data_IF_051998965037
#
_entry.id   IF_051998965037
#
_cell.length_a   1.000
_cell.length_b   1.000
_cell.length_c   1.000
_cell.angle_alpha   90.00
_cell.angle_beta   90.00
_cell.angle_gamma   90.00
#
_symmetry.space_group_name_H-M   'P 1'
#
loop_
_entity.id
_entity.type
_entity.pdbx_description
1 polymer ?
#
# COMPACT_ATOMS: atom_id res chain seq x y z
N UNK A 1 2.69 11.20 39.55
CA UNK A 1 3.79 11.09 39.02
C UNK A 1 3.81 12.40 38.05
N UNK A 2 4.69 13.62 38.52
CA UNK A 2 4.86 14.54 37.31
C UNK A 2 5.92 13.24 36.52
N UNK A 3 6.00 13.03 35.43
CA UNK A 3 6.70 12.46 33.95
C UNK A 3 7.49 13.79 34.09
N UNK A 4 9.14 13.78 34.47
CA UNK A 4 9.50 14.56 34.02
C UNK A 4 10.65 14.23 32.79
N UNK A 5 9.69 14.07 31.95
CA UNK A 5 9.86 13.89 30.74
C UNK A 5 10.26 15.12 29.78
N UNK A 6 11.76 15.06 30.16
CA UNK A 6 12.57 15.70 28.87
C UNK A 6 12.19 15.08 27.63
N UNK A 7 11.07 15.58 27.07
CA UNK A 7 11.12 15.28 25.56
C UNK A 7 11.63 16.74 24.61
N UNK A 8 12.73 16.69 25.05
CA UNK A 8 14.07 17.24 24.06
C UNK A 8 13.58 16.17 22.63
N UNK A 9 12.83 15.82 22.08
CA UNK A 9 12.87 15.16 20.70
C UNK A 9 13.65 16.17 19.65
N UNK A 10 14.44 15.79 19.91
CA UNK A 10 15.40 16.76 18.45
C UNK A 10 14.97 15.79 17.60
N UNK A 11 14.05 16.19 16.44
CA UNK A 11 13.67 15.60 14.92
C UNK A 11 15.43 15.97 14.44
N UNK A 12 15.62 15.10 13.47
CA UNK A 12 17.14 15.28 12.59
C UNK A 12 16.38 16.23 11.49
N UNK A 13 16.87 16.91 11.17
CA UNK A 13 17.02 17.81 10.18
C UNK A 13 18.04 18.07 9.01
N UNK A 14 17.53 17.13 8.06
CA UNK A 14 18.41 17.75 7.10
C UNK A 14 18.24 18.62 5.75
N UNK A 15 18.75 19.52 5.41
CA UNK A 15 18.93 20.25 4.01
C UNK A 15 19.14 19.80 3.01
N UNK A 16 17.83 18.42 2.71
CA UNK A 16 18.14 17.57 1.90
C UNK A 16 17.47 18.00 0.53
N UNK A 17 17.98 18.12 -0.62
CA UNK A 17 17.19 18.62 -2.08
C UNK A 17 16.44 17.64 -2.39
N UNK A 18 15.68 17.81 -2.95
CA UNK A 18 14.35 17.35 -3.87
C UNK A 18 15.74 15.93 -5.24
N UNK A 19 15.04 14.98 -5.23
CA UNK A 19 15.92 14.16 -6.44
C UNK A 19 15.92 14.64 -7.64
N UNK A 20 15.15 15.75 -8.26
CA UNK A 20 15.55 16.38 -9.48
C UNK A 20 16.30 17.25 -9.73
N UNK A 21 16.88 17.74 -8.34
CA UNK A 21 17.98 18.51 -8.07
C UNK A 21 19.60 18.01 -8.40
N UNK A 22 19.37 16.75 -7.45
CA UNK A 22 20.11 15.95 -7.59
C UNK A 22 21.33 15.26 -8.94
N UNK A 23 22.42 14.40 -8.76
CA UNK A 23 22.68 13.72 -10.00
C UNK A 23 23.29 14.08 -10.56
N UNK A 24 24.27 13.54 -11.69
CA UNK A 24 24.57 14.08 -12.98
C UNK A 24 24.33 12.90 -14.19
N UNK A 25 24.72 13.66 -15.74
CA UNK A 25 24.13 13.04 -16.64
C UNK A 25 25.07 11.71 -16.78
N UNK A 26 24.13 10.66 -16.81
CA UNK A 26 25.49 9.19 -17.13
C UNK A 26 25.22 8.28 -15.63
N UNK A 27 24.84 8.73 -14.48
CA UNK A 27 24.49 8.10 -13.16
C UNK A 27 23.62 6.81 -12.95
N UNK A 28 24.06 6.01 -12.46
CA UNK A 28 22.97 4.75 -12.48
C UNK A 28 23.02 4.46 -11.00
N UNK A 29 22.05 4.03 -10.39
CA UNK A 29 21.47 3.61 -9.25
C UNK A 29 21.99 2.05 -9.53
N UNK A 30 21.35 1.63 -10.76
CA UNK A 30 20.91 0.07 -10.93
C UNK A 30 21.89 0.13 -12.02
N UNK A 31 22.77 -1.01 -12.35
CA UNK A 31 22.66 -1.55 -13.84
C UNK A 31 22.11 -2.50 -13.82
N UNK A 32 20.89 -2.34 -15.34
CA UNK A 32 20.21 -4.03 -15.32
C UNK A 32 21.43 -4.96 -16.80
N UNK A 33 21.21 -5.85 -17.12
CA UNK A 33 21.74 -6.10 -18.07
C UNK A 33 21.09 -5.80 -19.36
N UNK A 34 21.87 -6.08 -20.22
CA UNK A 34 21.17 -5.60 -21.62
C UNK A 34 20.60 -6.71 -22.15
N UNK A 35 19.31 -6.59 -22.58
CA UNK A 35 18.60 -7.30 -23.64
C UNK A 35 19.53 -7.93 -24.55
N UNK A 36 19.84 -9.57 -24.83
CA UNK A 36 20.22 -9.78 -25.82
C UNK A 36 20.35 -9.31 -27.14
N UNK A 37 20.55 -9.54 -27.97
CA UNK A 37 20.38 -8.52 -29.56
C UNK A 37 19.20 -9.25 -30.38
N UNK A 38 19.37 -10.84 -30.27
CA UNK A 38 18.21 -11.59 -30.72
C UNK A 38 16.99 -11.36 -30.16
N UNK A 39 16.34 -10.77 -28.84
CA UNK A 39 15.62 -10.87 -28.14
C UNK A 39 15.03 -9.38 -28.69
N UNK A 40 16.13 -8.63 -28.59
CA UNK A 40 15.91 -7.24 -28.87
C UNK A 40 15.39 -7.17 -30.49
N UNK A 41 15.80 -7.62 -31.55
CA UNK A 41 15.39 -7.60 -32.47
C UNK A 41 14.30 -8.32 -33.18
N UNK A 42 13.95 -9.33 -32.61
CA UNK A 42 12.55 -10.45 -32.55
C UNK A 42 11.27 -9.47 -31.80
N UNK A 43 11.69 -8.38 -30.36
CA UNK A 43 10.96 -8.22 -29.81
C UNK A 43 10.55 -6.77 -30.45
N UNK A 44 11.34 -5.88 -31.10
CA UNK A 44 11.43 -4.57 -31.53
C UNK A 44 11.14 -3.69 -30.40
N UNK A 45 10.58 -2.63 -30.60
CA UNK A 45 10.49 -1.09 -29.23
C UNK A 45 9.47 -1.60 -29.03
N UNK A 46 9.24 -2.33 -28.08
CA UNK A 46 7.70 -2.31 -26.76
C UNK A 46 6.84 -1.14 -26.96
N UNK A 47 7.44 0.19 -27.24
CA UNK A 47 6.42 1.11 -27.71
C UNK A 47 5.64 1.00 -28.69
N UNK A 48 6.21 0.46 -29.79
CA UNK A 48 5.67 -0.03 -31.20
C UNK A 48 4.08 -0.22 -31.21
N UNK A 49 4.28 -1.36 -29.91
CA UNK A 49 2.61 -1.77 -29.76
C UNK A 49 1.63 -0.77 -28.63
N UNK A 50 1.49 0.74 -28.51
CA UNK A 50 0.80 1.23 -28.23
C UNK A 50 0.12 2.42 -28.79
N UNK A 51 -0.81 2.86 -28.86
CA UNK A 51 -1.07 3.63 -30.16
C UNK A 51 -0.69 5.16 -29.66
N UNK A 52 -0.70 5.59 -30.97
CA UNK A 52 0.51 6.88 -31.15
C UNK A 52 0.05 7.51 -30.07
N UNK A 53 -1.04 8.14 -29.52
CA UNK A 53 -1.52 9.23 -28.94
C UNK A 53 -1.15 8.78 -27.24
N UNK A 54 -0.48 7.90 -27.36
CA UNK A 54 -0.05 7.06 -25.92
C UNK A 54 1.55 7.50 -25.63
N UNK A 55 2.31 7.55 -26.55
CA UNK A 55 3.51 7.47 -27.08
C UNK A 55 4.37 8.80 -26.93
N UNK A 56 5.04 9.22 -25.85
CA UNK A 56 5.91 10.36 -25.20
C UNK A 56 6.25 10.53 -26.98
N UNK A 57 6.84 11.52 -27.03
CA UNK A 57 7.57 11.88 -28.07
C UNK A 57 9.32 11.77 -27.89
N UNK A 58 9.43 12.25 -26.13
CA UNK A 58 10.40 11.97 -25.50
C UNK A 58 11.04 11.30 -24.10
N UNK A 59 11.40 10.63 -23.75
CA UNK A 59 12.15 9.69 -22.31
C UNK A 59 11.87 11.28 -21.28
N UNK A 60 10.83 11.42 -20.45
CA UNK A 60 10.63 11.77 -19.55
C UNK A 60 12.18 12.12 -18.72
N UNK A 61 12.51 13.25 -18.24
CA UNK A 61 14.04 14.20 -17.55
C UNK A 61 13.92 13.32 -16.25
N UNK A 62 14.04 11.93 -15.91
CA UNK A 62 14.23 11.58 -14.65
C UNK A 62 15.97 11.75 -14.14
N UNK A 63 16.08 11.79 -12.89
CA UNK A 63 17.18 12.32 -11.85
C UNK A 63 17.95 11.12 -12.46
N UNK A 64 19.49 10.94 -12.55
CA UNK A 64 20.79 10.02 -12.85
C UNK A 64 21.21 10.24 -11.40
N UNK A 65 21.36 9.19 -10.94
CA UNK A 65 22.04 8.98 -9.53
C UNK A 65 22.63 7.97 -9.29
N UNK A 66 23.66 7.78 -8.21
CA UNK A 66 24.12 6.64 -8.02
C UNK A 66 23.66 6.01 -6.26
N UNK A 67 23.78 4.32 -6.93
CA UNK A 67 23.01 4.10 -5.83
C UNK A 67 23.12 4.36 -3.99
N UNK A 68 24.31 5.00 -3.76
CA UNK A 68 25.15 5.17 -2.67
C UNK A 68 24.26 6.46 -2.15
N UNK A 69 24.17 7.68 -3.39
CA UNK A 69 23.66 8.70 -2.70
C UNK A 69 21.75 8.49 -2.59
N UNK A 70 21.20 7.91 -3.77
CA UNK A 70 19.89 7.57 -3.46
C UNK A 70 19.61 7.10 -2.38
N UNK A 71 20.47 5.69 -1.94
CA UNK A 71 20.37 5.38 -0.60
C UNK A 71 20.34 6.26 0.47
N UNK A 72 21.47 7.34 0.38
CA UNK A 72 21.72 8.04 2.16
C UNK A 72 20.58 9.13 1.88
N UNK A 73 20.26 9.42 0.81
CA UNK A 73 18.99 10.82 0.75
C UNK A 73 17.50 10.08 1.31
N UNK A 74 17.20 9.13 1.45
CA UNK A 74 15.82 8.21 1.44
C UNK A 74 16.24 7.96 2.95
N UNK A 75 17.47 7.67 3.57
CA UNK A 75 17.75 7.33 4.75
C UNK A 75 17.83 8.44 5.79
N UNK A 76 17.74 9.94 4.94
CA UNK A 76 17.90 11.33 5.84
C UNK A 76 16.31 11.47 5.79
N UNK A 77 15.51 11.69 4.56
CA UNK A 77 14.05 11.56 4.50
C UNK A 77 13.61 10.83 5.92
N UNK A 78 13.72 9.52 5.94
CA UNK A 78 13.46 8.56 6.78
C UNK A 78 13.89 9.29 7.97
N UNK A 79 14.76 9.65 8.90
CA UNK A 79 15.23 10.37 9.68
C UNK A 79 14.34 11.48 10.05
N UNK A 80 13.34 11.99 9.54
CA UNK A 80 12.76 13.26 9.37
C UNK A 80 11.23 13.03 9.06
N UNK A 81 10.99 11.72 9.22
CA UNK A 81 9.23 11.47 8.86
C UNK A 81 8.95 10.73 10.40
N UNK A 82 8.05 11.47 10.26
CA UNK A 82 7.37 10.80 12.05
C UNK A 82 6.62 9.38 11.81
N UNK A 83 6.83 8.41 11.88
CA UNK A 83 6.61 7.37 12.16
C UNK A 83 5.57 6.46 13.54
N UNK A 84 4.63 6.14 13.38
CA UNK A 84 3.94 5.49 14.54
C UNK A 84 5.31 4.21 15.51
N UNK A 85 5.92 3.77 14.93
CA UNK A 85 7.57 3.16 15.09
C UNK A 85 8.19 3.93 16.45
N UNK A 86 8.15 5.21 16.23
CA UNK A 86 9.05 6.36 17.07
C UNK A 86 8.42 7.50 17.99
N UNK A 87 7.02 7.76 16.91
CA UNK A 87 6.03 9.01 17.42
C UNK A 87 5.03 8.58 18.11
N UNK A 88 4.09 9.53 18.53
CA UNK A 88 2.96 9.25 19.33
C UNK A 88 1.79 8.61 17.60
N UNK A 89 0.92 7.94 17.89
CA UNK A 89 -0.32 8.05 16.80
C UNK A 89 -0.81 9.16 16.40
N UNK A 90 -0.79 9.41 15.54
CA UNK A 90 -1.93 10.56 14.69
C UNK A 90 -3.12 9.98 14.89
N UNK A 91 -4.22 10.81 15.54
CA UNK A 91 -5.38 10.03 15.48
C UNK A 91 -6.42 10.64 14.43
N UNK A 92 -5.96 11.02 13.34
CA UNK A 92 -7.09 11.70 12.42
C UNK A 92 -6.52 11.61 10.84
N UNK A 93 -7.54 10.63 9.77
CA UNK A 93 -7.32 10.49 8.66
C UNK A 93 -5.73 9.98 8.06
N UNK A 94 -5.54 9.07 8.95
CA UNK A 94 -4.14 8.16 8.13
C UNK A 94 -4.05 7.24 8.26
N UNK A 95 -5.30 6.55 7.98
CA UNK A 95 -5.52 4.98 7.67
C UNK A 95 -4.63 3.87 8.50
N UNK A 96 -3.58 3.62 7.59
CA UNK A 96 -2.37 2.08 8.52
C UNK A 96 -1.53 3.14 9.19
N UNK A 97 -1.27 4.41 9.64
CA UNK A 97 0.09 5.11 10.41
C UNK A 97 0.01 5.04 11.54
N UNK A 98 -0.96 3.34 12.58
CA UNK A 98 -0.60 3.10 13.73
C UNK A 98 0.32 2.47 14.01
N UNK A 99 0.56 1.92 14.93
CA UNK A 99 1.63 1.55 15.55
C UNK A 99 1.17 -0.49 15.17
N UNK A 100 2.17 -1.07 14.34
CA UNK A 100 2.07 -2.07 13.78
C UNK A 100 2.79 -3.33 14.72
N UNK A 101 2.73 -4.46 15.26
CA UNK A 101 3.79 -5.24 16.00
C UNK A 101 4.46 -5.82 14.59
N UNK A 102 6.03 -5.88 14.80
CA UNK A 102 6.68 -6.23 13.59
C UNK A 102 6.78 -7.50 13.25
N UNK A 103 6.76 -8.62 14.91
CA UNK A 103 6.26 -10.06 14.32
C UNK A 103 5.28 -9.93 13.61
N UNK A 104 3.83 -9.15 13.53
CA UNK A 104 2.83 -9.36 12.23
C UNK A 104 3.53 -9.28 11.12
N UNK A 105 4.49 -8.35 10.89
CA UNK A 105 4.93 -8.03 9.48
C UNK A 105 6.08 -9.15 9.23
N UNK A 106 6.81 -9.35 10.27
CA UNK A 106 7.41 -10.61 10.10
C UNK A 106 6.67 -12.13 9.12
N UNK A 107 5.84 -12.38 10.24
CA UNK A 107 4.93 -13.53 10.01
C UNK A 107 4.13 -13.40 8.55
N UNK A 108 3.51 -11.89 8.34
CA UNK A 108 3.19 -11.31 6.99
C UNK A 108 4.25 -12.49 5.66
N UNK A 109 5.19 -12.14 5.89
CA UNK A 109 6.32 -12.15 5.14
C UNK A 109 6.84 -13.13 4.53
N UNK A 110 6.17 -14.47 6.00
CA UNK A 110 7.07 -15.49 5.61
C UNK A 110 6.19 -16.53 4.19
N UNK A 111 7.46 -16.64 3.53
CA UNK A 111 7.99 -17.84 1.92
C UNK A 111 5.89 -18.37 1.89
N UNK A 112 5.51 -18.89 3.27
CA UNK A 112 4.35 -19.68 2.95
C UNK A 112 2.79 -19.40 2.63
N UNK A 113 3.18 -18.03 2.95
CA UNK A 113 2.21 -16.79 2.81
C UNK A 113 2.32 -16.08 1.67
N UNK A 114 3.43 -15.22 1.60
CA UNK A 114 3.95 -14.51 -0.01
C UNK A 114 4.19 -15.35 -1.20
N UNK A 115 4.46 -16.89 -0.91
CA UNK A 115 4.34 -17.28 -2.11
C UNK A 115 3.08 -18.00 -2.99
N UNK A 116 1.57 -18.07 -2.04
CA UNK A 116 0.62 -18.04 -2.60
C UNK A 116 -0.09 -17.31 -3.87
N UNK A 117 -0.71 -18.18 -4.34
CA UNK A 117 -1.60 -17.60 -5.51
C UNK A 117 -2.51 -17.63 -5.25
N UNK A 118 -3.75 -16.19 -5.46
CA UNK A 118 -5.26 -16.58 -5.08
C UNK A 118 -5.88 -17.15 -5.76
N UNK A 119 -6.02 -17.64 -6.62
CA UNK A 119 -6.13 -19.28 -7.40
C UNK A 119 -6.04 -20.22 -6.90
N UNK A 120 -5.25 -20.42 -6.09
CA UNK A 120 -4.40 -21.50 -5.90
C UNK A 120 -5.48 -22.44 -5.60
N UNK A 121 -5.26 -24.11 -5.62
CA UNK A 121 -6.55 -25.18 -5.02
C UNK A 121 -6.58 -25.00 -3.34
N UNK A 122 -7.80 -24.63 -2.92
CA UNK A 122 -8.12 -24.72 -1.42
C UNK A 122 -7.17 -25.88 -0.83
N UNK A 123 -7.02 -27.19 -1.28
CA UNK A 123 -6.33 -27.70 -0.72
C UNK A 123 -4.89 -27.74 -0.02
N UNK A 124 -4.20 -27.05 -1.14
CA UNK A 124 -2.72 -26.24 -0.90
C UNK A 124 -2.79 -25.05 -0.09
N UNK A 125 -3.68 -24.39 -0.10
CA UNK A 125 -3.82 -22.99 1.11
C UNK A 125 -4.41 -23.47 2.48
N UNK A 126 -4.40 -24.63 3.24
CA UNK A 126 -5.39 -24.57 4.43
C UNK A 126 -4.70 -24.10 6.00
N UNK A 127 -3.42 -23.60 5.66
CA UNK A 127 -2.93 -22.86 6.56
C UNK A 127 -3.48 -21.39 6.70
N UNK A 128 -3.39 -20.71 4.94
CA UNK A 128 -3.83 -19.30 4.82
C UNK A 128 -5.65 -19.19 5.39
N UNK A 129 -6.31 -20.28 4.80
CA UNK A 129 -7.58 -20.16 5.11
C UNK A 129 -8.17 -19.92 6.65
N UNK A 130 -7.02 -21.32 7.70
CA UNK A 130 -7.59 -21.20 8.96
C UNK A 130 -7.07 -19.99 9.60
N UNK A 131 -6.40 -19.58 9.15
CA UNK A 131 -6.00 -17.54 9.35
C UNK A 131 -7.06 -16.75 9.16
N UNK A 132 -7.77 -16.52 7.97
CA UNK A 132 -8.98 -15.62 8.01
C UNK A 132 -10.19 -16.56 8.57
N UNK A 133 -10.24 -17.84 8.79
CA UNK A 133 -11.68 -18.19 9.47
C UNK A 133 -11.29 -17.67 10.98
N UNK A 134 -10.04 -17.73 11.48
CA UNK A 134 -10.18 -17.63 12.92
C UNK A 134 -9.98 -15.82 12.98
N UNK A 135 -9.50 -15.05 12.12
CA UNK A 135 -9.72 -13.54 12.11
C UNK A 135 -11.17 -13.30 11.90
N UNK A 136 -11.96 -14.19 11.09
CA UNK A 136 -13.48 -13.78 10.91
C UNK A 136 -13.85 -13.88 12.34
N UNK A 137 -13.70 -15.17 12.75
CA UNK A 137 -14.06 -14.85 14.44
C UNK A 137 -13.97 -14.49 15.56
N UNK A 138 -12.37 -13.54 15.50
CA UNK A 138 -12.65 -13.09 16.44
C UNK A 138 -12.82 -11.50 16.01
N UNK A 139 -13.29 -11.00 14.99
CA UNK A 139 -13.65 -10.01 14.55
C UNK A 139 -15.15 -10.17 15.16
N UNK A 140 -16.08 -11.12 15.23
CA UNK A 140 -17.20 -11.64 15.07
C UNK A 140 -17.50 -11.29 16.36
N UNK A 141 -16.73 -11.82 17.87
CA UNK A 141 -16.64 -11.88 18.98
C UNK A 141 -16.42 -10.16 19.34
N UNK A 142 -15.40 -9.51 19.07
CA UNK A 142 -15.12 -8.38 19.16
C UNK A 142 -16.11 -7.47 18.78
N UNK A 143 -16.88 -7.37 17.80
CA UNK A 143 -17.72 -6.25 17.10
C UNK A 143 -19.21 -6.99 17.57
N UNK A 144 -19.15 -8.33 17.92
CA UNK A 144 -21.13 -8.70 18.54
C UNK A 144 -21.84 -8.57 17.37
N UNK A 145 -20.93 -8.70 15.64
CA UNK A 145 -21.76 -8.96 14.20
C UNK A 145 -21.82 -10.70 14.63
N UNK A 146 -22.76 -10.58 13.72
CA UNK A 146 -23.24 -12.39 13.38
C UNK A 146 -22.27 -13.15 11.96
N UNK A 147 -21.60 -12.04 11.03
CA UNK A 147 -20.56 -12.28 10.25
C UNK A 147 -20.07 -11.15 9.88
N UNK A 148 -18.28 -11.18 9.57
CA UNK A 148 -17.88 -10.63 8.92
C UNK A 148 -16.99 -11.61 8.00
N UNK A 149 -16.85 -10.12 6.80
CA UNK A 149 -15.89 -10.34 5.37
C UNK A 149 -14.79 -9.71 5.84
N UNK A 150 -13.94 -10.38 5.48
CA UNK A 150 -12.06 -10.33 4.58
C UNK A 150 -11.76 -9.47 3.48
N UNK A 151 -13.20 -9.54 2.68
CA UNK A 151 -12.53 -9.20 1.36
C UNK A 151 -12.13 -8.00 1.09
N UNK A 152 -12.89 -6.71 1.66
CA UNK A 152 -12.51 -5.61 1.46
C UNK A 152 -10.72 -5.60 1.09
N UNK A 153 -9.97 -4.67 0.72
CA UNK A 153 -8.85 -4.47 0.45
C UNK A 153 -8.13 -3.01 1.44
N UNK A 154 -8.98 -2.14 1.50
CA UNK A 154 -8.88 -0.71 2.41
C UNK A 154 -9.81 -0.37 2.70
N UNK A 155 -10.27 0.77 3.73
CA UNK A 155 -11.17 1.14 4.72
C UNK A 155 -12.46 1.48 3.07
N UNK A 156 -11.86 2.39 2.36
CA UNK A 156 -12.90 2.56 1.47
C UNK A 156 -13.68 1.30 0.61
N UNK A 157 -13.15 0.12 0.20
CA UNK A 157 -14.03 -0.83 -0.10
C UNK A 157 -14.79 -1.51 1.16
N UNK A 158 -14.44 -1.20 2.66
CA UNK A 158 -15.85 -1.95 3.29
C UNK A 158 -16.61 -1.03 3.35
N UNK A 159 -16.63 0.45 3.30
CA UNK A 159 -17.33 1.71 3.34
C UNK A 159 -18.41 1.38 1.55
N UNK A 160 -17.52 0.70 0.98
CA UNK A 160 -18.42 0.62 -0.79
C UNK A 160 -18.87 -0.91 -0.55
N UNK A 161 -18.46 -2.21 0.52
CA UNK A 161 -19.19 -3.32 0.18
C UNK A 161 -20.34 -3.38 1.43
N UNK A 162 -20.25 -2.06 2.30
CA UNK A 162 -20.92 -1.83 3.24
C UNK A 162 -22.68 -1.27 2.70
N UNK A 163 -22.56 -0.71 2.01
CA UNK A 163 -23.39 0.09 0.94
C UNK A 163 -23.95 -0.81 -0.51
N UNK A 164 -23.58 -1.64 -0.71
CA UNK A 164 -23.78 -3.05 -1.30
C UNK A 164 -25.02 -3.86 -0.70
N UNK A 165 -23.91 -3.85 0.75
CA UNK A 165 -24.92 -4.80 1.20
C UNK A 165 -26.37 -4.29 2.00
N UNK A 166 -25.94 -2.84 2.49
CA UNK A 166 -27.35 -2.37 2.51
C UNK A 166 -28.66 -2.33 1.07
N UNK A 167 -27.68 -2.30 0.43
CA UNK A 167 -28.72 -2.35 -1.21
C UNK A 167 -29.20 -3.67 -1.79
N UNK A 168 -28.42 -4.82 -1.24
CA UNK A 168 -28.77 -5.94 -1.77
C UNK A 168 -29.89 -6.15 -0.33
N UNK A 169 -30.09 -6.11 0.87
CA UNK A 169 -30.36 -6.09 2.01
C UNK A 169 -32.29 -5.68 1.59
N UNK A 170 -31.97 -4.32 1.23
CA UNK A 170 -33.43 -3.63 0.59
C UNK A 170 -33.82 -4.49 -0.14
N UNK A 171 -33.43 -4.65 -1.26
CA UNK A 171 -33.31 -5.53 -2.97
C UNK A 171 -34.05 -6.66 -1.92
N UNK A 172 -33.85 -7.68 -1.40
CA UNK A 172 -33.67 -9.20 -1.24
C UNK A 172 -35.57 -8.81 -0.44
N UNK A 173 -35.56 -7.71 0.17
CA UNK A 173 -37.14 -7.49 1.24
C UNK A 173 -38.22 -6.83 0.19
N UNK A 174 -37.84 -6.60 -1.53
CA UNK A 174 -38.63 -5.88 -2.71
C UNK A 174 -38.73 -4.68 -2.23
N UNK A 175 -37.72 -4.39 -1.61
CA UNK A 175 -37.78 -2.38 -1.25
C UNK A 175 -36.57 -1.97 -2.55
N UNK A 176 -37.55 -1.91 -3.44
CA UNK A 176 -36.23 -1.50 -5.02
C UNK A 176 -36.65 0.28 -5.15
N UNK A 177 -37.32 0.41 -4.27
CA UNK A 177 -37.29 2.55 -4.30
C UNK A 177 -35.98 3.06 -3.40
N UNK A 178 -35.65 2.61 -2.51
CA UNK A 178 -34.36 2.95 -1.69
C UNK A 178 -33.14 3.20 -2.58
N UNK A 179 -33.32 4.29 -3.83
CA UNK A 179 -31.66 4.75 -4.75
C UNK A 179 -30.73 5.91 -4.26
N UNK A 180 -31.82 6.46 -3.28
CA UNK A 180 -30.53 7.80 -2.75
C UNK A 180 -30.03 7.28 -1.39
N UNK A 181 -28.99 8.44 -1.45
CA UNK A 181 -27.79 7.55 -0.28
C UNK A 181 -27.81 9.57 0.23
N UNK A 182 -27.92 10.03 1.47
CA UNK A 182 -27.33 11.35 2.16
C UNK A 182 -26.30 11.39 2.39
N UNK A 183 -25.07 12.21 2.25
CA UNK A 183 -23.99 12.01 2.32
C UNK A 183 -23.75 13.37 2.82
N UNK A 184 -22.64 13.95 3.58
CA UNK A 184 -21.90 15.33 3.55
C UNK A 184 -21.28 15.49 2.56
N UNK A 185 -21.19 16.80 2.00
CA UNK A 185 -20.54 17.44 1.06
C UNK A 185 -18.87 16.90 1.29
N UNK A 186 -18.67 17.59 2.80
CA UNK A 186 -17.25 16.74 3.05
C UNK A 186 -17.01 15.08 3.27
N UNK A 187 -17.92 14.25 2.97
CA UNK A 187 -17.71 12.73 2.84
C UNK A 187 -16.30 12.72 2.20
N UNK A 188 -15.59 11.37 2.27
CA UNK A 188 -14.22 10.73 2.04
C UNK A 188 -14.79 10.36 0.81
#
# INVERSE_FOLDING_TARGET
MKLDGRRDFHEAWWDEPILMEMGAPGQRAILTEAIEPQVAQAVGSPTHRLPAGYRRAQAPKLPELGQMQLLRHYLRLSQETIGADINIDIGLGTCTMKYNPKLGEEAAALPGFTGLHPLQPAHTVQGAQAVLNRTEHLLCEITGMDAVTLQPAAGAHGEFLGLLLIKAYHHSRGDTGRTVILVPDSAH
#
